data_IF_656042788812
#
_entry.id   IF_656042788812
#
_cell.length_a   1.000
_cell.length_b   1.000
_cell.length_c   1.000
_cell.angle_alpha   90.00
_cell.angle_beta   90.00
_cell.angle_gamma   90.00
#
_symmetry.space_group_name_H-M   'P 1'
#
loop_
_entity.id
_entity.type
_entity.pdbx_description
1 polymer ?
#
# COMPACT_ATOMS: atom_id res chain seq x y z
N UNK A 1 -7.97 3.84 -22.11
CA UNK A 1 -9.00 3.73 -20.45
C UNK A 1 -8.17 2.33 -19.93
N UNK A 2 -7.97 1.23 -20.23
CA UNK A 2 -7.21 0.25 -18.85
C UNK A 2 -6.61 0.90 -18.08
N UNK A 3 -5.47 1.94 -18.06
CA UNK A 3 -4.51 2.00 -17.40
C UNK A 3 -5.16 2.87 -16.42
N UNK A 4 -5.98 3.84 -15.94
CA UNK A 4 -6.12 4.65 -15.64
C UNK A 4 -7.43 4.00 -14.84
N UNK A 5 -8.35 3.03 -15.21
CA UNK A 5 -9.00 2.06 -14.35
C UNK A 5 -8.20 1.15 -13.32
N UNK A 6 -7.16 0.06 -13.84
CA UNK A 6 -6.29 -0.35 -13.28
C UNK A 6 -5.83 0.92 -11.87
N UNK A 7 -5.35 1.77 -12.04
CA UNK A 7 -4.44 2.50 -10.98
C UNK A 7 -5.66 2.71 -10.05
N UNK A 8 -7.45 3.42 -9.96
CA UNK A 8 -8.17 3.73 -9.27
C UNK A 8 -8.43 1.94 -8.73
N UNK A 9 -8.65 1.23 -9.03
CA UNK A 9 -9.17 0.06 -8.90
C UNK A 9 -8.08 -0.74 -7.42
N UNK A 10 -6.63 -0.67 -7.69
CA UNK A 10 -5.68 -0.85 -7.21
C UNK A 10 -5.43 0.40 -5.69
N UNK A 11 -5.90 1.72 -5.82
CA UNK A 11 -5.99 2.55 -5.01
C UNK A 11 -7.05 2.78 -3.90
N UNK A 12 -7.75 2.17 -4.35
CA UNK A 12 -9.54 2.28 -3.34
C UNK A 12 -9.23 1.14 -2.43
N UNK A 13 -8.14 -0.04 -2.75
CA UNK A 13 -7.77 -1.28 -1.80
C UNK A 13 -7.54 -0.48 -0.37
N UNK A 14 -6.55 0.83 -1.02
CA UNK A 14 -5.61 1.36 0.70
C UNK A 14 -6.31 1.55 1.60
N UNK A 15 -7.41 2.31 1.39
CA UNK A 15 -8.23 2.94 2.50
C UNK A 15 -8.60 1.82 3.59
N UNK A 16 -9.39 0.89 3.03
CA UNK A 16 -9.72 0.08 3.49
C UNK A 16 -8.67 -1.13 4.47
N UNK A 17 -7.09 -1.48 3.87
CA UNK A 17 -6.20 -2.28 4.60
C UNK A 17 -5.86 -1.17 5.79
N UNK A 18 -5.92 0.11 5.31
CA UNK A 18 -5.06 0.94 6.37
C UNK A 18 -5.85 1.16 7.47
N UNK A 19 -7.81 0.79 7.22
CA UNK A 19 -8.86 0.76 8.35
C UNK A 19 -8.43 -0.48 9.07
N UNK A 20 -8.44 -1.40 8.04
CA UNK A 20 -7.94 -2.70 8.98
C UNK A 20 -6.54 -2.47 9.91
N UNK A 21 -5.71 -2.46 9.30
CA UNK A 21 -4.06 -1.94 10.35
C UNK A 21 -4.57 -1.08 11.52
N UNK A 22 -4.97 0.11 11.51
CA UNK A 22 -5.43 0.57 12.92
C UNK A 22 -6.25 -0.29 13.43
N UNK A 23 -7.23 -0.88 13.13
CA UNK A 23 -7.83 -2.05 14.47
C UNK A 23 -7.28 -3.25 14.98
N UNK A 24 -6.15 -3.65 13.79
CA UNK A 24 -5.03 -4.85 14.32
C UNK A 24 -3.98 -4.44 15.54
N UNK A 25 -3.81 -3.16 14.91
CA UNK A 25 -2.67 -2.46 15.56
C UNK A 25 -3.12 -2.28 16.96
N UNK A 26 -4.39 -1.82 17.18
CA UNK A 26 -5.11 -1.48 18.47
C UNK A 26 -5.20 -2.99 19.16
N UNK A 27 -6.44 -3.75 18.85
CA UNK A 27 -6.07 -4.93 19.16
C UNK A 27 -4.93 -5.25 20.05
N UNK A 28 -3.57 -5.52 19.24
CA UNK A 28 -2.12 -5.80 19.79
C UNK A 28 -1.93 -4.98 20.59
N UNK A 29 -2.42 -3.69 21.03
CA UNK A 29 -1.71 -2.68 21.51
C UNK A 29 -2.60 -2.71 23.10
N UNK A 30 -3.73 -3.26 22.84
CA UNK A 30 -4.46 -4.25 24.36
C UNK A 30 -4.27 -5.46 24.92
N UNK A 31 -3.12 -6.39 24.06
CA UNK A 31 -2.50 -7.50 24.42
C UNK A 31 -1.48 -7.03 25.57
N UNK A 32 -1.15 -6.28 26.00
CA UNK A 32 0.07 -6.39 26.62
C UNK A 32 0.19 -7.22 27.45
N UNK A 33 -0.98 -7.67 28.55
CA UNK A 33 -0.81 -8.08 29.66
C UNK A 33 -0.31 -9.85 29.11
N UNK A 34 -1.20 -10.12 27.95
CA UNK A 34 -1.22 -11.18 27.57
C UNK A 34 -0.24 -11.79 26.69
N UNK A 35 1.06 -11.04 26.33
CA UNK A 35 2.40 -11.39 25.58
C UNK A 35 2.80 -12.99 25.96
N UNK A 36 2.65 -13.40 24.30
CA UNK A 36 3.30 -14.38 24.45
C UNK A 36 2.13 -15.75 24.61
N UNK A 37 1.19 -15.67 24.51
CA UNK A 37 -0.23 -16.30 24.62
C UNK A 37 -0.23 -16.77 22.88
N UNK A 38 -1.27 -17.70 22.97
CA UNK A 38 -2.19 -17.87 21.12
C UNK A 38 -2.74 -17.00 20.85
N UNK A 39 -3.39 -16.19 21.67
CA UNK A 39 -4.24 -14.91 20.89
C UNK A 39 -3.25 -13.77 20.77
N UNK A 40 -2.38 -13.68 21.44
CA UNK A 40 -1.59 -12.66 21.43
C UNK A 40 -0.07 -12.89 20.03
N UNK A 41 0.04 -14.35 19.71
CA UNK A 41 0.68 -14.34 18.23
C UNK A 41 -0.09 -14.36 16.85
N UNK A 42 -1.40 -14.96 16.92
CA UNK A 42 -2.22 -14.48 16.04
C UNK A 42 -2.43 -12.98 16.03
N UNK A 43 -2.56 -12.37 17.12
CA UNK A 43 -2.81 -10.90 16.72
C UNK A 43 -1.51 -10.48 16.04
N UNK A 44 -0.41 -11.04 16.23
CA UNK A 44 0.99 -10.65 15.80
C UNK A 44 0.49 -10.83 14.17
N UNK A 45 0.15 -12.44 14.19
CA UNK A 45 0.23 -12.37 12.55
C UNK A 45 -0.93 -11.96 11.55
N UNK A 46 -1.98 -11.75 12.07
CA UNK A 46 -3.01 -10.66 11.69
C UNK A 46 -2.34 -9.74 11.22
N UNK A 47 -1.65 -8.74 12.20
CA UNK A 47 -0.69 -7.38 11.84
C UNK A 47 0.39 -7.79 10.61
N UNK A 48 1.03 -8.67 11.20
CA UNK A 48 1.57 -8.87 10.14
C UNK A 48 1.19 -9.30 8.37
N UNK A 49 0.31 -9.92 7.85
CA UNK A 49 -0.47 -10.29 7.03
C UNK A 49 -1.05 -8.69 5.91
N UNK A 50 -1.79 -8.37 7.45
CA UNK A 50 -1.95 -6.65 6.84
C UNK A 50 -0.93 -5.75 6.58
N UNK A 51 -0.07 -5.95 7.40
CA UNK A 51 0.68 -5.03 6.66
C UNK A 51 1.60 -5.24 5.39
N UNK A 52 2.06 -6.52 5.23
CA UNK A 52 2.24 -7.12 4.07
C UNK A 52 1.20 -6.79 2.73
N UNK A 53 0.03 -6.79 2.86
CA UNK A 53 -1.03 -6.43 1.93
C UNK A 53 -1.13 -5.29 1.65
N UNK A 54 -0.75 -4.38 2.60
CA UNK A 54 -0.66 -3.07 2.69
C UNK A 54 0.78 -2.53 1.47
N UNK A 55 1.35 -3.09 1.94
CA UNK A 55 2.60 -2.97 1.21
C UNK A 55 2.61 -3.29 0.04
N UNK A 56 2.08 -4.19 -0.28
CA UNK A 56 1.64 -5.23 -1.89
C UNK A 56 1.01 -3.65 -3.07
N UNK A 57 -0.05 -3.44 -1.88
CA UNK A 57 -1.09 -2.62 -2.65
C UNK A 57 -0.65 -1.14 -3.09
N UNK A 58 0.33 -0.73 -1.86
CA UNK A 58 1.09 0.14 -2.69
C UNK A 58 1.97 0.35 -3.77
N UNK A 59 2.92 -0.51 -3.72
CA UNK A 59 3.92 -1.09 -4.25
C UNK A 59 3.45 -1.14 -5.91
N UNK A 60 2.10 -1.80 -5.51
CA UNK A 60 1.43 -2.20 -7.38
C UNK A 60 0.59 -0.65 -7.59
N UNK A 61 0.31 0.36 -6.45
CA UNK A 61 0.00 1.43 -7.17
C UNK A 61 0.87 2.21 -7.43
N UNK A 62 2.03 2.46 -7.01
CA UNK A 62 3.44 2.96 -7.67
C UNK A 62 3.19 2.95 -9.22
N UNK A 63 3.26 1.69 -9.25
CA UNK A 63 3.55 1.05 -10.51
C UNK A 63 2.69 1.57 -11.48
N UNK A 64 1.63 1.44 -11.26
CA UNK A 64 0.17 2.06 -11.69
C UNK A 64 -0.06 3.31 -12.55
N UNK A 65 0.74 4.51 -11.20
CA UNK A 65 0.84 5.44 -11.39
C UNK A 65 1.77 5.91 -12.24
N UNK A 66 3.43 5.08 -12.11
CA UNK A 66 4.27 5.71 -13.38
C UNK A 66 4.08 5.37 -14.55
N UNK A 67 3.37 3.95 -14.92
CA UNK A 67 2.43 3.83 -16.62
C UNK A 67 1.38 4.85 -16.66
N UNK A 68 0.59 5.18 -15.60
CA UNK A 68 -0.41 6.35 -15.95
C UNK A 68 0.15 7.46 -16.40
N UNK A 69 1.19 8.29 -16.11
CA UNK A 69 2.03 9.17 -16.12
C UNK A 69 2.76 9.49 -17.31
N UNK A 70 2.60 8.52 -18.31
CA UNK A 70 3.35 8.36 -19.56
C UNK A 70 2.54 8.84 -20.75
N UNK A 71 0.44 8.69 -20.07
CA UNK A 71 -0.59 8.84 -21.19
C UNK A 71 -1.39 9.99 -20.44
N UNK A 72 -0.63 10.68 -19.60
CA UNK A 72 -1.65 11.91 -19.17
C UNK A 72 -1.20 13.07 -19.86
N UNK A 73 -2.16 13.62 -20.46
CA UNK A 73 -2.35 14.48 -21.53
C UNK A 73 -1.74 15.90 -20.88
N UNK A 74 -0.82 16.28 -20.75
CA UNK A 74 -0.02 17.65 -20.13
C UNK A 74 -0.87 19.14 -20.34
N UNK A 75 -1.81 19.20 -21.44
CA UNK A 75 -2.17 20.49 -21.55
C UNK A 75 -3.23 20.83 -21.56
N UNK A 76 -3.46 20.33 -19.47
CA UNK A 76 -4.58 21.31 -18.69
C UNK A 76 -3.92 21.70 -17.32
N UNK A 77 -3.08 22.19 -16.23
CA UNK A 77 -2.24 22.73 -15.72
C UNK A 77 -2.44 22.33 -14.28
N UNK A 78 -2.29 20.70 -15.03
CA UNK A 78 -2.56 19.54 -13.84
C UNK A 78 -1.85 18.74 -13.08
N UNK A 79 -2.25 18.14 -11.59
CA UNK A 79 -1.48 17.46 -11.07
C UNK A 79 -0.55 16.57 -11.80
N UNK A 80 1.27 16.74 -11.42
CA UNK A 80 1.86 15.95 -12.55
C UNK A 80 3.06 15.50 -11.19
N UNK A 81 3.31 13.88 -11.38
CA UNK A 81 3.96 12.83 -10.73
C UNK A 81 5.36 13.24 -11.63
N UNK A 82 6.56 13.58 -10.92
CA UNK A 82 7.97 13.55 -11.36
C UNK A 82 9.12 12.25 -10.93
N UNK A 83 9.05 11.87 -12.08
CA UNK A 83 9.20 10.15 -11.90
C UNK A 83 10.82 10.16 -12.45
N UNK A 84 11.98 10.07 -11.10
CA UNK A 84 13.18 10.07 -11.69
C UNK A 84 14.01 8.82 -10.64
N UNK A 85 14.54 7.99 -11.55
CA UNK A 85 15.27 6.85 -11.12
C UNK A 85 16.69 7.25 -9.93
N UNK A 86 16.54 6.50 -9.14
CA UNK A 86 17.88 6.79 -8.03
C UNK A 86 18.97 6.69 -7.90
N UNK A 87 18.55 4.91 -8.21
CA UNK A 87 19.80 4.06 -8.24
C UNK A 87 19.83 3.11 -10.41
N UNK A 88 20.84 2.90 -10.42
CA UNK A 88 20.99 2.37 -12.29
C UNK A 88 20.21 0.93 -11.59
N UNK A 89 19.12 0.62 -12.66
CA UNK A 89 18.21 -0.67 -12.65
C UNK A 89 19.13 -1.92 -12.10
N UNK A 90 19.97 -2.21 -12.06
CA UNK A 90 21.09 -3.57 -12.36
C UNK A 90 21.65 -3.57 -11.35
N UNK A 91 21.50 -2.69 -10.02
CA UNK A 91 21.85 -2.67 -9.31
C UNK A 91 21.18 -3.90 -8.11
N UNK A 92 21.93 -4.61 -7.76
CA UNK A 92 20.69 -5.51 -7.18
C UNK A 92 21.82 -5.44 -5.42
#
# INVERSE_FOLDING_TARGET
MKIFQNLLQVCERIPTIGTQLKILSTVKATMLGAQGSEEDQEATEMLVGNAQNLMQSVKETVKAAEGASIKIRTEQGGYRLRWVRRSPWYQI
#
